data_IF_320577668643
#
_entry.id   IF_320577668643
#
_cell.length_a   1.000
_cell.length_b   1.000
_cell.length_c   1.000
_cell.angle_alpha   90.00
_cell.angle_beta   90.00
_cell.angle_gamma   90.00
#
_symmetry.space_group_name_H-M   'P 1'
#
loop_
_entity.id
_entity.type
_entity.pdbx_description
1 polymer ?
#
# COMPACT_ATOMS: atom_id res chain seq x y z
N UNK A 1 36.29 7.36 -2.90
CA UNK A 1 37.23 8.53 -3.17
C UNK A 1 36.64 8.42 -4.27
N UNK A 2 36.84 10.34 -4.73
CA UNK A 2 36.09 10.50 -6.23
C UNK A 2 37.54 10.68 -7.13
N UNK A 3 37.06 9.79 -8.36
CA UNK A 3 38.12 9.60 -9.32
C UNK A 3 37.34 10.29 -10.53
N UNK A 4 37.02 11.39 -10.24
CA UNK A 4 36.57 12.12 -11.31
C UNK A 4 37.28 13.73 -10.84
N UNK A 5 37.55 14.53 -12.19
CA UNK A 5 38.40 15.82 -11.42
C UNK A 5 37.05 16.86 -10.73
N UNK A 6 36.12 16.28 -10.44
CA UNK A 6 35.19 16.83 -9.30
C UNK A 6 34.28 18.07 -9.80
N UNK A 7 34.74 18.39 -11.22
CA UNK A 7 33.91 19.80 -11.67
C UNK A 7 35.16 20.82 -11.43
N UNK A 8 36.26 20.32 -11.13
CA UNK A 8 37.36 21.51 -11.08
C UNK A 8 36.75 22.42 -10.25
N UNK A 9 36.92 23.37 -10.74
CA UNK A 9 36.63 25.22 -10.18
C UNK A 9 35.41 25.40 -10.55
N UNK A 10 34.47 24.94 -11.23
CA UNK A 10 33.05 25.18 -11.52
C UNK A 10 32.33 25.54 -10.17
N UNK A 11 31.31 26.40 -10.19
CA UNK A 11 30.42 26.83 -8.79
C UNK A 11 29.46 25.74 -8.61
N UNK A 12 29.82 25.25 -7.36
CA UNK A 12 28.69 24.66 -6.90
C UNK A 12 27.63 24.55 -6.36
N UNK A 13 27.14 25.77 -7.14
CA UNK A 13 25.60 26.03 -7.34
C UNK A 13 25.55 26.98 -7.85
N UNK A 14 23.65 27.27 -8.61
CA UNK A 14 23.11 27.48 -9.33
C UNK A 14 23.05 29.08 -9.70
N UNK A 15 23.13 29.21 -10.99
CA UNK A 15 22.93 30.97 -11.15
C UNK A 15 24.04 31.70 -11.05
N UNK A 16 24.93 30.78 -10.92
CA UNK A 16 26.45 31.94 -10.80
C UNK A 16 26.94 32.59 -12.00
N UNK A 17 27.31 33.73 -11.45
CA UNK A 17 27.28 34.76 -12.39
C UNK A 17 29.07 34.59 -13.84
N UNK A 18 29.52 33.83 -12.90
CA UNK A 18 30.95 33.35 -13.47
C UNK A 18 30.63 32.07 -14.41
N UNK A 19 29.33 31.25 -14.24
CA UNK A 19 29.44 29.86 -15.04
C UNK A 19 27.79 30.15 -14.98
N UNK A 20 26.82 30.75 -15.62
CA UNK A 20 25.96 30.79 -16.05
C UNK A 20 25.46 29.00 -16.73
N UNK A 21 24.35 28.94 -15.75
CA UNK A 21 23.62 27.48 -16.50
C UNK A 21 22.49 27.66 -17.33
N UNK A 22 22.53 27.07 -18.55
CA UNK A 22 21.04 27.16 -19.36
C UNK A 22 20.43 26.00 -19.05
N UNK A 23 19.21 26.18 -18.47
CA UNK A 23 18.31 25.58 -18.41
C UNK A 23 17.44 24.98 -19.63
N UNK A 24 17.29 23.47 -19.73
CA UNK A 24 16.49 23.23 -21.21
C UNK A 24 15.41 23.62 -21.46
N UNK A 25 14.96 24.90 -20.46
CA UNK A 25 13.68 25.14 -20.56
C UNK A 25 13.61 26.85 -21.54
N UNK A 26 15.50 27.21 -21.40
CA UNK A 26 15.30 28.17 -21.65
C UNK A 26 15.76 28.18 -23.22
N UNK A 27 16.46 27.09 -23.22
CA UNK A 27 16.93 26.03 -24.98
C UNK A 27 15.94 26.27 -25.53
N UNK A 28 14.56 25.83 -25.40
CA UNK A 28 13.47 25.22 -25.52
C UNK A 28 12.12 26.62 -25.78
N UNK A 29 12.83 27.55 -25.64
CA UNK A 29 11.42 28.91 -25.38
C UNK A 29 10.35 28.36 -24.60
N UNK A 30 10.49 27.73 -23.18
CA UNK A 30 9.37 27.05 -22.80
C UNK A 30 9.36 27.90 -21.65
N UNK A 31 7.94 28.60 -21.15
CA UNK A 31 7.42 28.89 -20.20
C UNK A 31 7.83 27.95 -18.61
N UNK A 32 8.34 28.69 -17.69
CA UNK A 32 7.77 27.88 -16.02
C UNK A 32 6.47 27.01 -15.88
N UNK A 33 5.48 28.07 -16.45
CA UNK A 33 4.19 27.06 -16.22
C UNK A 33 3.59 25.88 -17.32
N UNK A 34 4.54 26.33 -18.62
CA UNK A 34 4.73 24.63 -19.54
C UNK A 34 5.45 23.86 -19.13
N UNK A 35 5.99 24.08 -18.17
CA UNK A 35 7.30 22.56 -17.14
C UNK A 35 6.72 22.67 -16.11
N UNK A 36 5.73 22.94 -15.61
CA UNK A 36 5.22 22.58 -14.46
C UNK A 36 5.01 21.04 -14.55
N UNK A 37 5.34 19.85 -14.11
CA UNK A 37 4.63 18.64 -13.93
C UNK A 37 3.41 18.20 -12.95
N UNK A 38 2.83 19.42 -13.23
CA UNK A 38 1.65 19.85 -12.39
C UNK A 38 0.15 19.77 -13.34
N UNK A 39 0.23 20.39 -14.92
CA UNK A 39 -0.81 20.67 -15.56
C UNK A 39 -2.04 19.68 -15.69
N UNK A 40 -1.73 18.40 -15.24
CA UNK A 40 -2.74 17.26 -15.32
C UNK A 40 -3.16 16.69 -14.03
N UNK A 41 -2.37 16.60 -12.74
CA UNK A 41 -2.58 16.03 -12.00
C UNK A 41 -3.26 16.68 -11.03
N UNK A 42 -4.23 16.32 -9.99
CA UNK A 42 -5.41 16.95 -8.77
C UNK A 42 -4.63 17.75 -7.99
N UNK A 43 -5.08 19.40 -8.04
CA UNK A 43 -5.10 20.07 -7.22
C UNK A 43 -5.73 20.22 -5.66
N UNK A 44 -4.26 19.92 -5.10
CA UNK A 44 -4.98 19.72 -3.70
C UNK A 44 -5.31 21.08 -2.87
N UNK A 45 -6.26 21.18 -2.10
CA UNK A 45 -6.60 22.26 -1.32
C UNK A 45 -6.80 21.50 -0.11
N UNK A 46 -6.49 22.77 1.09
CA UNK A 46 -6.66 22.20 2.27
C UNK A 46 -5.57 22.63 3.43
N UNK A 47 -5.82 22.25 4.71
CA UNK A 47 -4.74 22.36 5.84
C UNK A 47 -4.19 21.26 5.81
N UNK A 48 -2.90 21.37 6.58
CA UNK A 48 -1.97 19.71 6.82
C UNK A 48 -3.03 19.46 8.25
N UNK A 49 -3.09 17.92 7.94
CA UNK A 49 -3.93 17.18 9.49
C UNK A 49 -2.96 16.26 9.34
N UNK A 50 -3.39 15.89 10.80
CA UNK A 50 -3.11 14.53 11.10
C UNK A 50 -4.37 13.12 10.71
N UNK A 51 -4.39 12.94 9.28
CA UNK A 51 -5.90 12.30 8.93
C UNK A 51 -5.41 10.88 9.24
N UNK A 52 -6.08 9.88 9.51
CA UNK A 52 -6.47 8.55 9.51
C UNK A 52 -7.57 8.21 8.79
N UNK A 53 -8.00 7.01 7.90
CA UNK A 53 -9.13 6.63 7.33
C UNK A 53 -9.55 5.92 8.19
N UNK A 54 -11.23 5.83 7.93
CA UNK A 54 -12.40 5.62 9.08
C UNK A 54 -12.58 3.92 8.28
N UNK A 55 -12.25 3.02 9.03
CA UNK A 55 -13.07 1.45 8.78
C UNK A 55 -14.49 1.49 8.62
N UNK A 56 -14.91 2.03 7.65
CA UNK A 56 -16.09 1.53 6.91
C UNK A 56 -16.40 0.11 6.41
N UNK A 57 -17.93 -0.45 6.13
CA UNK A 57 -17.56 -1.75 5.51
C UNK A 57 -17.24 -1.68 4.05
N UNK A 58 -17.52 -0.58 3.56
CA UNK A 58 -16.71 -0.32 2.01
C UNK A 58 -15.21 -0.69 1.80
N UNK A 59 -14.19 -0.69 2.60
CA UNK A 59 -13.14 -1.31 2.89
C UNK A 59 -13.13 -3.17 3.00
N UNK A 60 -14.61 -3.72 2.82
CA UNK A 60 -14.70 -5.27 2.56
C UNK A 60 -15.21 -5.49 1.35
N UNK A 61 -15.67 -4.52 0.42
CA UNK A 61 -16.26 -4.74 -0.49
C UNK A 61 -14.97 -5.58 -1.80
N UNK A 62 -13.49 -5.19 -1.90
CA UNK A 62 -12.78 -5.62 -2.55
C UNK A 62 -12.42 -6.99 -2.08
N UNK A 63 -11.81 -6.93 -1.10
CA UNK A 63 -12.07 -8.13 -0.26
C UNK A 63 -12.79 -9.27 -0.05
N UNK A 64 -13.68 -9.01 -0.02
CA UNK A 64 -15.62 -10.00 -0.43
C UNK A 64 -15.62 -10.65 -1.90
N UNK A 65 -15.02 -9.65 -2.91
CA UNK A 65 -15.18 -9.68 -4.59
C UNK A 65 -13.81 -10.80 -4.79
N UNK A 66 -12.81 -10.74 -4.02
CA UNK A 66 -11.44 -11.23 -4.20
C UNK A 66 -11.59 -12.87 -3.55
N UNK A 67 -12.54 -13.34 -2.14
CA UNK A 67 -13.04 -14.27 -2.40
C UNK A 67 -13.86 -15.38 -3.34
N UNK A 68 -14.71 -14.47 -4.03
CA UNK A 68 -15.59 -14.88 -4.58
C UNK A 68 -15.13 -15.64 -6.04
N UNK A 69 -13.31 -14.63 -6.52
CA UNK A 69 -12.64 -15.07 -7.43
C UNK A 69 -12.11 -16.36 -7.11
N UNK A 70 -11.36 -16.65 -5.76
CA UNK A 70 -10.63 -17.43 -5.44
C UNK A 70 -11.77 -18.77 -5.07
N UNK A 71 -13.17 -18.61 -4.99
CA UNK A 71 -13.68 -19.94 -5.08
C UNK A 71 -14.34 -20.47 -6.60
N UNK A 72 -13.48 -19.42 -7.64
CA UNK A 72 -13.68 -20.06 -9.05
C UNK A 72 -13.21 -21.37 -8.84
N UNK A 73 -11.54 -21.65 -8.83
CA UNK A 73 -10.60 -22.77 -8.60
C UNK A 73 -11.43 -23.39 -7.48
N UNK A 74 -11.21 -24.99 -7.74
CA UNK A 74 -11.54 -25.71 -6.78
C UNK A 74 -10.50 -25.86 -5.68
N UNK A 75 -10.70 -26.07 -4.16
CA UNK A 75 -9.58 -26.07 -3.24
C UNK A 75 -8.86 -24.97 -2.83
N UNK A 76 -8.94 -23.62 -3.50
CA UNK A 76 -8.53 -22.44 -3.68
C UNK A 76 -9.15 -21.84 -2.49
N UNK A 77 -9.80 -21.73 -1.67
CA UNK A 77 -10.31 -21.40 -0.54
C UNK A 77 -10.31 -22.47 0.32
N UNK A 78 -10.24 -23.34 0.69
CA UNK A 78 -9.69 -24.41 1.70
C UNK A 78 -8.30 -24.26 1.89
N UNK A 79 -7.46 -24.11 0.75
CA UNK A 79 -5.65 -23.73 0.92
C UNK A 79 -5.66 -22.28 1.20
N UNK A 80 -6.64 -21.21 1.26
CA UNK A 80 -6.52 -19.80 2.17
C UNK A 80 -7.22 -20.55 3.53
N UNK A 81 -8.02 -21.10 3.72
CA UNK A 81 -8.25 -21.14 4.94
C UNK A 81 -7.25 -21.61 5.71
N UNK A 82 -6.39 -22.90 5.24
CA UNK A 82 -5.32 -24.15 5.77
C UNK A 82 -4.07 -23.04 6.11
N UNK A 83 -4.03 -21.74 5.24
CA UNK A 83 -2.85 -20.73 5.60
C UNK A 83 -3.10 -20.22 6.66
N UNK A 84 -4.20 -19.88 6.54
CA UNK A 84 -4.82 -18.95 8.06
C UNK A 84 -5.00 -19.45 9.33
N UNK A 85 -4.79 -20.82 9.10
CA UNK A 85 -5.32 -21.67 10.76
C UNK A 85 -4.18 -21.86 11.26
N UNK A 86 -3.28 -22.04 10.09
CA UNK A 86 -1.59 -22.58 10.08
C UNK A 86 -0.74 -21.53 10.95
N UNK A 87 -1.57 -20.43 10.89
CA UNK A 87 -0.67 -18.90 11.89
C UNK A 87 -1.77 -18.90 13.01
N UNK A 88 -3.02 -18.80 12.87
CA UNK A 88 -4.09 -18.07 13.66
C UNK A 88 -3.93 -19.11 14.73
N UNK A 89 -3.29 -20.43 15.05
CA UNK A 89 -3.48 -21.81 15.98
C UNK A 89 -2.79 -21.51 16.91
N UNK A 90 -1.03 -20.51 16.52
CA UNK A 90 -0.37 -20.36 17.67
C UNK A 90 -0.26 -19.07 17.89
N UNK A 91 -1.37 -18.37 18.06
CA UNK A 91 -2.03 -17.03 18.80
C UNK A 91 -2.28 -17.51 20.23
N UNK A 92 -1.63 -17.33 20.82
CA UNK A 92 -2.24 -17.67 22.67
C UNK A 92 -2.93 -16.74 23.29
N UNK A 93 -3.19 -15.87 22.72
CA UNK A 93 -4.33 -14.89 23.55
C UNK A 93 -5.85 -15.30 22.28
N UNK A 94 -7.11 -16.24 23.03
CA UNK A 94 -7.86 -16.20 22.56
C UNK A 94 -8.81 -15.67 21.73
N UNK A 95 -8.85 -14.04 22.34
CA UNK A 95 -9.24 -12.85 22.51
C UNK A 95 -8.93 -12.17 21.60
N UNK A 96 -7.75 -12.18 20.68
CA UNK A 96 -7.17 -11.69 19.58
C UNK A 96 -7.63 -13.20 18.34
N UNK A 97 -7.92 -14.18 18.83
CA UNK A 97 -8.09 -15.34 17.80
C UNK A 97 -9.58 -14.80 17.17
N UNK A 98 -10.21 -14.98 18.06
CA UNK A 98 -11.77 -14.06 18.34
C UNK A 98 -11.48 -12.91 17.41
N UNK A 99 -11.30 -11.80 17.33
CA UNK A 99 -10.84 -10.86 16.59
C UNK A 99 -10.68 -10.76 14.82
N UNK A 100 -9.85 -11.82 15.02
CA UNK A 100 -9.47 -12.57 13.77
C UNK A 100 -10.45 -13.21 12.74
N UNK A 101 -11.35 -13.82 13.84
CA UNK A 101 -12.77 -14.24 13.09
C UNK A 101 -13.36 -13.21 12.42
N UNK A 102 -14.02 -12.51 13.41
CA UNK A 102 -15.02 -11.34 13.22
C UNK A 102 -14.49 -10.73 12.27
N UNK A 103 -12.79 -10.26 11.44
CA UNK A 103 -12.65 -9.57 10.99
C UNK A 103 -12.65 -10.45 9.58
N UNK A 104 -12.51 -11.35 9.74
CA UNK A 104 -12.61 -12.60 8.46
C UNK A 104 -14.36 -12.66 7.82
N UNK A 105 -15.10 -12.78 8.89
CA UNK A 105 -16.58 -12.31 8.98
C UNK A 105 -17.54 -11.15 8.52
N UNK A 106 -16.49 -10.11 8.14
CA UNK A 106 -16.80 -9.16 7.67
C UNK A 106 -16.81 -9.28 6.54
N UNK A 107 -15.35 -9.81 5.78
CA UNK A 107 -15.39 -10.25 4.27
C UNK A 107 -16.39 -10.96 3.66
N UNK A 108 -16.69 -12.73 4.75
CA UNK A 108 -17.63 -13.43 4.40
C UNK A 108 -18.16 -14.21 5.70
N UNK A 109 -19.04 -14.55 5.81
CA UNK A 109 -19.65 -15.49 7.14
C UNK A 109 -19.01 -16.90 6.64
N UNK A 110 -18.77 -17.03 5.71
CA UNK A 110 -18.84 -18.73 5.40
C UNK A 110 -17.15 -18.50 5.78
N UNK A 111 -16.17 -17.98 5.52
CA UNK A 111 -15.04 -17.98 5.70
C UNK A 111 -14.46 -17.40 7.22
N UNK A 112 -15.77 -16.78 7.84
CA UNK A 112 -15.33 -16.28 9.37
C UNK A 112 -15.36 -17.46 10.35
N UNK A 113 -16.64 -18.24 9.78
CA UNK A 113 -16.99 -19.80 10.29
C UNK A 113 -16.31 -20.72 10.25
N UNK A 114 -16.13 -20.94 9.11
CA UNK A 114 -14.62 -21.95 8.59
C UNK A 114 -13.42 -22.09 9.58
N UNK A 115 -13.03 -20.77 9.42
CA UNK A 115 -11.61 -20.69 10.20
C UNK A 115 -11.95 -20.74 11.63
N UNK A 116 -12.31 -19.87 12.18
CA UNK A 116 -13.53 -20.52 13.83
C UNK A 116 -12.93 -22.15 13.74
N UNK A 117 -13.41 -22.72 12.97
CA UNK A 117 -13.85 -24.03 13.32
C UNK A 117 -12.41 -24.71 13.06
N UNK A 118 -12.03 -24.81 11.77
CA UNK A 118 -10.74 -25.81 11.45
C UNK A 118 -9.46 -25.00 12.72
N UNK A 119 -9.43 -23.79 12.96
CA UNK A 119 -8.84 -23.32 14.31
C UNK A 119 -8.61 -24.28 15.52
N UNK A 120 -9.82 -24.16 15.83
CA UNK A 120 -10.29 -24.71 17.31
C UNK A 120 -9.74 -26.24 17.17
N UNK A 121 -9.98 -27.26 16.04
CA UNK A 121 -9.68 -27.76 15.77
C UNK A 121 -8.12 -28.88 15.58
N UNK A 122 -7.44 -27.91 14.92
CA UNK A 122 -6.02 -27.69 14.90
C UNK A 122 -5.03 -26.95 16.09
N UNK A 123 -5.83 -26.85 17.31
CA UNK A 123 -5.68 -26.93 18.50
C UNK A 123 -5.53 -28.07 19.36
N UNK A 124 -6.57 -28.45 18.82
CA UNK A 124 -6.52 -29.68 19.62
C UNK A 124 -5.91 -31.11 19.21
N UNK A 125 -5.61 -30.99 17.98
CA UNK A 125 -4.57 -31.76 17.06
C UNK A 125 -3.38 -31.80 17.85
#
# INVERSE_FOLDING_TARGET
MRFDGNYGGDPNYVSSSIQPTKFYQDVKGLSAAQLSPHTDHEKRAGKVLAYTSEITDKVFVQPRALWEVIGREPVHQNRLIDNLVSTVKDVKYPELRKAVYDLFSRVDKELGSKLQKRTAEAIKA
#
